data_IF_649225328138
#
_entry.id   IF_649225328138
#
_cell.length_a   1.000
_cell.length_b   1.000
_cell.length_c   1.000
_cell.angle_alpha   90.00
_cell.angle_beta   90.00
_cell.angle_gamma   90.00
#
_symmetry.space_group_name_H-M   'P 1'
#
loop_
_entity.id
_entity.type
_entity.pdbx_description
1 polymer ?
#
# COMPACT_ATOMS: atom_id res chain seq x y z
N UNK A 1 -18.79 -16.24 -11.92
CA UNK A 1 -19.15 -16.44 -10.97
C UNK A 1 -19.28 -15.97 -9.64
N UNK A 2 -19.98 -15.42 -8.86
CA UNK A 2 -19.95 -14.75 -7.72
C UNK A 2 -20.55 -15.19 -6.66
N UNK A 3 -19.17 -15.49 -5.62
CA UNK A 3 -19.87 -15.41 -4.50
C UNK A 3 -19.59 -14.61 -2.99
N UNK A 4 -20.81 -14.56 -2.50
CA UNK A 4 -20.74 -13.33 -1.18
C UNK A 4 -20.44 -14.24 0.49
N UNK A 5 -19.76 -13.82 0.76
CA UNK A 5 -19.45 -13.98 2.14
C UNK A 5 -18.84 -13.04 2.99
N UNK A 6 -18.81 -13.43 4.49
CA UNK A 6 -18.59 -12.43 5.53
C UNK A 6 -17.35 -13.13 5.78
N UNK A 7 -16.10 -12.66 6.22
CA UNK A 7 -15.12 -13.05 7.50
C UNK A 7 -14.66 -11.56 8.58
N UNK A 8 -14.42 -12.36 9.41
CA UNK A 8 -13.52 -11.68 10.60
C UNK A 8 -12.50 -11.30 10.93
N UNK A 9 -12.21 -9.72 10.72
CA UNK A 9 -10.96 -9.44 10.95
C UNK A 9 -10.70 -8.59 12.10
N UNK A 10 -9.39 -8.94 12.75
CA UNK A 10 -8.85 -9.15 14.08
C UNK A 10 -8.18 -7.28 13.23
N UNK A 11 -8.51 -6.17 14.07
CA UNK A 11 -7.72 -4.75 14.12
C UNK A 11 -6.65 -4.95 15.11
N UNK A 12 -5.40 -5.01 14.14
CA UNK A 12 -4.40 -4.88 14.69
C UNK A 12 -3.95 -3.58 14.63
N UNK A 13 -4.64 -2.76 14.98
CA UNK A 13 -4.33 -1.04 15.02
C UNK A 13 -2.92 -0.64 15.01
N UNK A 14 -2.34 -0.13 13.62
CA UNK A 14 -1.18 0.27 13.75
C UNK A 14 -1.65 1.78 14.06
N UNK A 15 -1.91 2.41 15.04
CA UNK A 15 -1.69 3.83 15.42
C UNK A 15 -0.50 4.64 15.12
N UNK A 16 -0.31 5.22 14.27
CA UNK A 16 1.24 6.21 14.08
C UNK A 16 -0.05 7.24 15.08
N UNK A 17 0.85 7.53 16.09
CA UNK A 17 0.59 8.93 16.64
C UNK A 17 1.49 9.89 15.80
N UNK A 18 0.92 10.48 15.43
CA UNK A 18 1.38 11.80 14.70
C UNK A 18 1.95 13.12 16.24
N UNK A 19 2.39 13.34 16.67
CA UNK A 19 2.84 14.33 17.91
C UNK A 19 3.37 15.42 17.02
N UNK A 20 1.67 16.10 17.36
CA UNK A 20 1.74 18.00 16.63
C UNK A 20 2.67 18.75 17.49
N UNK A 21 4.18 18.69 16.60
CA UNK A 21 4.82 20.17 17.38
C UNK A 21 4.06 21.47 17.27
N UNK A 22 3.49 22.12 18.27
CA UNK A 22 3.08 23.28 18.05
C UNK A 22 4.39 24.26 18.22
N UNK A 23 3.88 25.15 17.34
CA UNK A 23 5.30 26.26 17.45
C UNK A 23 4.44 27.45 16.55
N UNK A 24 4.38 28.23 17.30
CA UNK A 24 3.66 29.94 17.02
C UNK A 24 4.18 30.68 16.20
N UNK A 25 3.64 31.38 15.46
CA UNK A 25 3.61 32.73 14.42
C UNK A 25 4.68 33.49 14.70
N UNK A 26 5.57 33.77 13.68
CA UNK A 26 6.17 34.96 13.26
C UNK A 26 6.12 35.36 12.06
N UNK A 27 5.52 36.00 11.50
CA UNK A 27 5.53 36.97 10.03
C UNK A 27 6.54 37.96 10.20
N UNK A 28 7.62 38.11 9.03
CA UNK A 28 7.86 38.99 8.54
C UNK A 28 8.74 39.23 7.57
N UNK A 29 8.23 40.43 6.32
CA UNK A 29 8.43 40.85 4.49
C UNK A 29 9.65 40.84 4.50
N UNK A 30 10.26 40.09 3.58
CA UNK A 30 11.12 41.03 1.98
C UNK A 30 11.76 40.30 1.64
N UNK A 31 11.80 40.23 -0.14
CA UNK A 31 12.18 39.85 -1.21
C UNK A 31 12.81 41.87 -1.78
N UNK A 32 14.02 41.83 -2.74
CA UNK A 32 14.23 40.57 -3.08
C UNK A 32 15.52 41.01 -3.86
N UNK A 33 16.42 40.28 -4.86
CA UNK A 33 17.62 40.63 -5.50
C UNK A 33 18.70 40.43 -5.42
N UNK A 34 19.42 39.20 -6.06
CA UNK A 34 20.52 39.48 -7.40
C UNK A 34 21.29 38.18 -7.46
N UNK A 35 21.44 38.25 -8.66
CA UNK A 35 21.97 37.20 -9.90
C UNK A 35 23.33 37.60 -9.49
N UNK A 36 24.71 36.30 -9.90
CA UNK A 36 25.64 36.22 -10.58
C UNK A 36 26.23 34.94 -10.77
N UNK A 37 26.74 34.99 -11.83
CA UNK A 37 27.53 33.54 -12.61
C UNK A 37 28.66 33.83 -11.84
N UNK A 38 29.51 33.09 -11.69
CA UNK A 38 30.75 32.40 -12.05
C UNK A 38 31.37 30.90 -11.98
N UNK A 39 31.67 29.78 -12.46
CA UNK A 39 32.32 28.76 -12.59
C UNK A 39 33.95 29.53 -13.28
N UNK A 40 35.12 28.88 -13.34
CA UNK A 40 35.69 27.54 -13.26
C UNK A 40 37.33 27.88 -12.70
N UNK A 41 37.55 26.18 -12.68
CA UNK A 41 39.24 25.97 -12.38
C UNK A 41 40.02 25.54 -10.99
N UNK A 42 41.05 24.45 -11.25
CA UNK A 42 41.73 23.68 -11.78
C UNK A 42 42.09 22.74 -11.19
N UNK A 43 42.54 21.77 -11.90
CA UNK A 43 43.07 20.81 -11.40
C UNK A 43 44.67 20.41 -10.95
N UNK A 44 45.26 19.83 -9.30
CA UNK A 44 46.36 19.18 -9.74
C UNK A 44 46.39 17.75 -9.60
N UNK A 45 46.96 17.05 -10.29
CA UNK A 45 48.04 15.90 -9.92
C UNK A 45 49.43 16.17 -9.44
N UNK A 46 49.75 15.10 -8.51
CA UNK A 46 51.12 14.64 -8.22
C UNK A 46 50.96 13.25 -7.64
N UNK A 47 51.95 12.52 -8.06
CA UNK A 47 52.35 10.94 -7.69
C UNK A 47 53.00 10.46 -6.62
N UNK A 48 53.20 9.52 -6.67
CA UNK A 48 53.89 8.36 -6.15
C UNK A 48 55.30 8.27 -4.83
N UNK A 49 55.08 7.98 -3.45
CA UNK A 49 56.69 7.51 -3.28
C UNK A 49 56.40 5.71 -2.34
N UNK A 50 56.91 5.24 -3.02
CA UNK A 50 57.52 3.70 -2.71
C UNK A 50 58.05 3.77 -1.44
N UNK A 51 58.60 2.78 -0.56
CA UNK A 51 59.02 1.80 -0.47
C UNK A 51 58.93 0.99 0.81
N UNK A 52 59.19 -0.64 0.64
CA UNK A 52 59.27 -0.96 1.61
C UNK A 52 59.66 -1.61 3.05
N UNK A 53 58.79 -2.29 3.59
CA UNK A 53 59.74 -3.45 5.00
C UNK A 53 59.77 -3.27 6.06
N UNK A 54 59.30 -3.64 6.70
CA UNK A 54 59.96 -4.56 8.37
C UNK A 54 58.79 -4.78 9.12
N UNK A 55 58.16 -6.03 8.82
CA UNK A 55 57.46 -6.64 9.96
C UNK A 55 58.13 -7.33 11.10
N UNK A 56 57.22 -6.58 12.18
CA UNK A 56 57.83 -7.06 13.57
C UNK A 56 56.74 -7.59 14.38
N UNK A 57 56.46 -8.94 14.49
CA UNK A 57 55.78 -9.53 15.01
C UNK A 57 55.71 -9.56 16.50
N UNK A 58 54.66 -8.84 17.15
CA UNK A 58 54.85 -8.54 18.71
C UNK A 58 53.36 -9.61 18.97
N UNK A 59 53.44 -10.25 19.46
CA UNK A 59 52.61 -11.27 19.90
C UNK A 59 51.91 -10.57 21.32
N UNK A 60 50.85 -9.95 21.15
CA UNK A 60 49.99 -9.52 22.59
C UNK A 60 48.63 -10.65 22.38
N UNK A 61 48.27 -11.41 23.64
CA UNK A 61 47.34 -12.21 23.70
C UNK A 61 46.43 -11.64 24.61
N UNK A 62 45.11 -11.23 23.26
CA UNK A 62 43.91 -10.43 23.94
C UNK A 62 42.91 -11.38 23.39
N UNK A 63 42.68 -12.37 25.09
CA UNK A 63 41.65 -13.19 24.93
C UNK A 63 40.18 -11.94 25.57
N UNK A 64 39.48 -11.98 23.84
CA UNK A 64 38.81 -11.04 24.36
C UNK A 64 37.25 -11.95 23.53
N UNK A 65 36.11 -12.26 24.14
CA UNK A 65 35.64 -12.70 24.17
C UNK A 65 34.82 -12.53 22.86
N UNK A 66 34.03 -13.67 22.41
CA UNK A 66 32.85 -13.90 21.35
C UNK A 66 31.16 -12.99 21.74
N UNK A 67 31.71 -11.49 21.49
CA UNK A 67 29.92 -10.94 21.78
C UNK A 67 29.17 -11.64 20.50
N UNK A 68 28.09 -12.80 20.76
CA UNK A 68 26.96 -13.01 20.31
C UNK A 68 26.24 -11.43 20.72
N UNK A 69 25.97 -10.89 20.04
CA UNK A 69 25.16 -9.54 19.87
C UNK A 69 23.93 -10.70 19.85
N UNK A 70 22.95 -11.44 20.42
CA UNK A 70 22.28 -11.78 20.36
C UNK A 70 20.97 -10.63 19.19
N UNK A 71 20.73 -10.91 18.59
CA UNK A 71 19.44 -10.54 17.46
C UNK A 71 18.30 -9.57 18.98
N UNK A 72 17.72 -8.76 18.87
CA UNK A 72 16.62 -8.47 20.09
C UNK A 72 15.60 -9.70 19.75
N UNK A 73 15.21 -10.55 20.21
CA UNK A 73 13.97 -11.66 20.63
C UNK A 73 12.99 -10.20 20.82
N UNK A 74 12.15 -10.11 19.78
CA UNK A 74 11.38 -9.21 20.07
C UNK A 74 10.09 -9.85 20.70
N UNK A 75 9.97 -9.69 21.66
CA UNK A 75 8.94 -10.23 22.76
C UNK A 75 7.75 -10.24 22.17
N UNK A 76 6.61 -10.89 21.05
CA UNK A 76 5.43 -10.60 20.64
C UNK A 76 4.59 -10.92 21.90
N UNK A 77 4.32 -10.26 22.84
CA UNK A 77 3.71 -10.35 23.67
C UNK A 77 2.03 -9.88 22.49
N UNK A 78 1.62 -10.09 21.74
CA UNK A 78 0.70 -10.25 21.04
C UNK A 78 -0.74 -10.70 21.80
N UNK A 79 -1.39 -9.55 22.64
CA UNK A 79 -2.06 -9.30 23.74
C UNK A 79 -3.24 -10.24 23.89
N UNK A 80 -3.30 -10.94 24.22
CA UNK A 80 -4.51 -11.60 24.56
C UNK A 80 -6.21 -11.17 24.11
N UNK A 81 -6.21 -9.59 24.51
CA UNK A 81 -6.77 -8.44 24.06
C UNK A 81 -6.53 -8.39 22.61
N UNK A 82 -6.04 -8.36 21.79
CA UNK A 82 -6.04 -7.55 20.55
C UNK A 82 -7.13 -8.63 19.82
N UNK A 83 -7.75 -9.81 20.31
CA UNK A 83 -9.37 -9.84 19.45
C UNK A 83 -10.50 -8.96 20.06
N UNK A 84 -10.05 -8.01 20.79
CA UNK A 84 -11.18 -7.69 21.39
C UNK A 84 -11.94 -6.86 20.28
N UNK A 85 -11.18 -6.20 19.88
CA UNK A 85 -11.26 -5.04 18.55
C UNK A 85 -11.28 -5.98 16.88
N UNK A 86 -12.62 -6.40 16.57
CA UNK A 86 -12.68 -6.91 15.54
C UNK A 86 -13.77 -7.16 14.60
N UNK A 87 -13.86 -6.93 13.35
CA UNK A 87 -15.12 -6.02 12.89
C UNK A 87 -15.08 -7.38 11.88
N UNK A 88 -16.64 -7.53 11.33
CA UNK A 88 -16.80 -7.83 10.54
C UNK A 88 -16.83 -7.58 8.97
N UNK A 89 -16.12 -8.16 8.10
CA UNK A 89 -16.22 -7.67 6.61
C UNK A 89 -16.88 -8.80 6.05
N UNK A 90 -17.92 -7.68 5.46
CA UNK A 90 -18.71 -8.30 3.73
C UNK A 90 -18.00 -8.11 2.79
N UNK A 91 -17.88 -9.44 1.80
CA UNK A 91 -17.47 -9.11 0.96
C UNK A 91 -18.16 -10.25 -0.51
N UNK A 92 -17.70 -10.21 -1.84
CA UNK A 92 -18.41 -10.76 -2.78
C UNK A 92 -16.77 -10.92 -3.54
N UNK A 93 -16.62 -12.19 -3.59
CA UNK A 93 -15.44 -12.99 -4.43
C UNK A 93 -16.28 -12.98 -6.13
N UNK A 94 -15.05 -12.49 -7.13
CA UNK A 94 -15.36 -12.72 -7.87
C UNK A 94 -13.56 -12.93 -9.02
N UNK A 95 -13.58 -13.60 -9.94
CA UNK A 95 -12.95 -13.70 -10.75
C UNK A 95 -13.32 -13.65 -12.29
N UNK A 96 -11.95 -12.79 -13.15
CA UNK A 96 -12.09 -12.20 -14.89
C UNK A 96 -10.74 -13.12 -15.32
N UNK A 97 -11.33 -14.18 -16.15
CA UNK A 97 -10.71 -14.87 -16.77
C UNK A 97 -9.26 -15.59 -15.84
N UNK A 98 -9.42 -16.03 -14.68
CA UNK A 98 -8.70 -16.63 -13.57
C UNK A 98 -8.13 -15.75 -12.49
N UNK A 99 -8.15 -14.13 -12.57
CA UNK A 99 -7.35 -13.56 -12.03
C UNK A 99 -8.53 -13.24 -10.93
N UNK A 100 -8.30 -13.68 -9.66
CA UNK A 100 -9.22 -13.79 -9.11
C UNK A 100 -9.32 -12.35 -7.55
N UNK A 101 -10.83 -12.05 -7.60
CA UNK A 101 -10.42 -10.41 -6.17
C UNK A 101 -11.46 -10.91 -5.17
N UNK A 102 -11.91 -10.01 -4.14
CA UNK A 102 -12.44 -9.77 -3.31
C UNK A 102 -12.95 -8.33 -3.61
N UNK A 103 -14.36 -8.24 -3.43
CA UNK A 103 -14.93 -6.97 -3.72
C UNK A 103 -15.47 -6.76 -2.53
N UNK A 104 -15.19 -5.32 -1.82
CA UNK A 104 -16.22 -4.81 -0.92
C UNK A 104 -16.61 -3.41 -1.33
N UNK A 105 -17.69 -3.51 -0.89
CA UNK A 105 -18.68 -2.35 -1.15
C UNK A 105 -18.37 -1.15 -0.20
N UNK A 106 -17.74 -0.46 -0.75
CA UNK A 106 -16.54 0.86 0.20
C UNK A 106 -17.75 2.48 -0.03
N UNK A 107 -19.02 2.17 -0.57
CA UNK A 107 -19.23 3.07 -0.84
C UNK A 107 -19.74 4.61 -0.16
N UNK A 108 -19.40 4.18 1.29
CA UNK A 108 -20.19 4.60 2.50
C UNK A 108 -18.92 5.31 3.37
N UNK A 109 -17.63 5.34 2.96
CA UNK A 109 -16.33 5.78 3.09
C UNK A 109 -15.64 6.08 2.07
N UNK A 110 -14.73 7.25 2.17
CA UNK A 110 -12.98 7.49 0.87
C UNK A 110 -11.89 6.62 1.58
N UNK A 111 -12.55 5.84 2.87
CA UNK A 111 -11.08 5.23 3.11
C UNK A 111 -11.16 3.77 2.98
N UNK A 112 -10.42 2.84 2.69
CA UNK A 112 -10.69 1.63 2.54
C UNK A 112 -10.91 1.05 3.89
N UNK A 113 -11.67 -0.11 4.05
CA UNK A 113 -11.96 -0.67 4.99
C UNK A 113 -11.06 -1.53 5.47
N UNK A 114 -10.20 -1.97 5.03
CA UNK A 114 -9.14 -2.58 5.41
C UNK A 114 -7.93 -2.25 4.90
N UNK A 115 -6.51 -2.28 5.72
CA UNK A 115 -5.54 -2.23 5.53
C UNK A 115 -4.62 -2.60 4.24
N UNK A 116 -3.59 -2.17 3.84
CA UNK A 116 -2.50 -3.18 2.57
C UNK A 116 -2.01 -4.66 3.58
N UNK A 117 -1.73 -4.18 5.02
CA UNK A 117 -1.40 -5.60 5.95
C UNK A 117 -2.55 -6.28 5.54
N UNK A 118 -3.79 -6.42 6.17
CA UNK A 118 -5.01 -7.09 6.63
C UNK A 118 -5.25 -7.62 5.02
N UNK A 119 -5.33 -7.03 3.80
CA UNK A 119 -4.98 -7.75 2.48
C UNK A 119 -4.29 -8.52 2.37
N UNK A 120 -3.20 -8.20 2.59
CA UNK A 120 -2.10 -9.42 2.58
C UNK A 120 -2.60 -10.89 3.21
N UNK A 121 -3.45 -10.40 4.46
CA UNK A 121 -3.65 -11.82 5.45
C UNK A 121 -4.81 -11.90 4.34
N UNK A 122 -5.57 -11.28 4.12
CA UNK A 122 -7.15 -11.70 3.51
C UNK A 122 -6.79 -12.72 2.08
N UNK A 123 -5.70 -12.08 1.31
CA UNK A 123 -5.54 -12.53 0.08
C UNK A 123 -4.52 -14.45 0.12
N UNK A 124 -3.98 -14.14 1.42
CA UNK A 124 -3.70 -16.06 1.38
C UNK A 124 -4.43 -17.00 1.21
N UNK A 125 -4.33 -17.82 0.23
CA UNK A 125 -4.89 -18.62 -0.24
C UNK A 125 -5.13 -20.15 1.02
N UNK A 126 -4.41 -20.36 1.99
CA UNK A 126 -4.75 -21.20 2.73
C UNK A 126 -4.98 -21.30 3.71
N UNK A 127 -4.58 -19.77 4.71
CA UNK A 127 -5.51 -19.20 5.67
C UNK A 127 -6.31 -17.91 5.19
N UNK A 128 -6.13 -17.57 4.45
CA UNK A 128 -6.90 -16.32 4.23
C UNK A 128 -8.05 -16.56 3.57
N UNK A 129 -9.01 -16.19 2.57
CA UNK A 129 -9.79 -15.97 1.92
C UNK A 129 -9.78 -16.46 0.21
N UNK A 130 -8.36 -16.21 -0.15
CA UNK A 130 -7.20 -16.20 -1.42
C UNK A 130 -7.60 -15.65 -2.71
N UNK A 131 -7.47 -14.83 -2.70
CA UNK A 131 -7.48 -14.09 -4.26
C UNK A 131 -5.79 -13.12 -4.62
N UNK A 132 -6.31 -12.83 -5.66
CA UNK A 132 -4.74 -11.89 -6.33
C UNK A 132 -4.94 -10.61 -5.98
N UNK A 133 -6.22 -10.26 -5.68
CA UNK A 133 -6.56 -8.82 -4.99
C UNK A 133 -7.60 -8.27 -4.09
N UNK A 134 -7.94 -7.17 -3.52
CA UNK A 134 -8.78 -6.75 -2.78
C UNK A 134 -9.26 -5.47 -3.46
N UNK A 135 -10.42 -5.35 -3.85
CA UNK A 135 -10.97 -4.35 -4.60
C UNK A 135 -12.56 -3.86 -4.13
N UNK A 136 -11.63 -2.23 -4.08
CA UNK A 136 -13.07 -1.36 -3.25
C UNK A 136 -14.14 -0.47 -3.91
N UNK A 137 -15.09 -0.77 -3.87
CA UNK A 137 -16.10 0.13 -4.75
C UNK A 137 -16.49 1.27 -3.98
N UNK A 138 -15.64 2.31 -4.08
CA UNK A 138 -15.73 3.69 -3.11
C UNK A 138 -16.46 4.71 -3.95
N UNK A 139 -16.80 5.79 -3.46
CA UNK A 139 -17.40 6.59 -3.43
C UNK A 139 -17.06 7.50 -4.90
N UNK A 140 -17.69 7.96 -5.76
CA UNK A 140 -17.40 8.68 -7.07
C UNK A 140 -16.19 10.20 -6.26
N UNK A 141 -15.23 10.72 -7.52
CA UNK A 141 -14.65 11.48 -7.04
C UNK A 141 -14.21 12.61 -8.37
N UNK A 142 -13.94 13.51 -7.80
CA UNK A 142 -14.31 14.67 -9.12
C UNK A 142 -15.35 14.94 -10.29
N UNK A 143 -16.74 14.49 -10.11
CA UNK A 143 -17.72 14.03 -11.14
C UNK A 143 -17.70 12.67 -11.66
N UNK A 144 -17.00 11.84 -11.09
CA UNK A 144 -17.25 10.24 -11.31
C UNK A 144 -18.41 9.65 -10.73
N UNK A 145 -18.65 8.60 -11.20
CA UNK A 145 -19.85 8.08 -10.08
C UNK A 145 -19.35 6.93 -9.59
N UNK A 146 -17.96 6.12 -9.49
CA UNK A 146 -17.12 5.68 -8.57
C UNK A 146 -15.91 5.47 -8.38
N UNK A 147 -15.28 5.23 -7.53
CA UNK A 147 -13.86 5.33 -7.41
C UNK A 147 -13.79 3.42 -7.31
N UNK A 148 -12.20 3.28 -8.26
CA UNK A 148 -12.10 2.06 -7.60
C UNK A 148 -10.78 1.83 -6.88
N UNK A 149 -10.16 1.32 -6.38
CA UNK A 149 -8.97 1.42 -5.74
C UNK A 149 -8.76 -0.10 -5.15
N UNK A 150 -7.61 -0.71 -5.47
CA UNK A 150 -7.06 -1.97 -5.19
C UNK A 150 -5.99 -1.79 -4.49
N UNK A 151 -5.94 -3.48 -3.65
CA UNK A 151 -4.66 -3.93 -2.67
C UNK A 151 -4.34 -5.04 -3.39
N UNK A 152 -3.32 -5.54 -4.25
CA UNK A 152 -2.68 -6.46 -4.95
C UNK A 152 -2.47 -7.46 -3.39
N UNK A 153 -2.21 -8.99 -3.56
CA UNK A 153 -1.56 -10.21 -2.74
C UNK A 153 -0.78 -9.49 -1.96
N UNK A 154 -0.02 -8.90 -2.26
CA UNK A 154 1.58 -8.43 -1.88
C UNK A 154 1.38 -7.36 -0.51
N UNK A 155 0.43 -6.53 -0.97
CA UNK A 155 -0.26 -5.14 -0.38
C UNK A 155 0.13 -4.07 -1.14
N UNK A 156 0.63 -4.36 -1.80
CA UNK A 156 1.09 -2.93 -2.74
C UNK A 156 -0.42 -2.29 -3.78
N UNK A 157 -0.39 -1.25 -3.67
CA UNK A 157 -1.51 -0.95 -4.69
C UNK A 157 -1.75 -0.54 -5.66
N UNK A 158 -1.89 -1.00 -7.06
CA UNK A 158 -1.32 -0.29 -8.20
C UNK A 158 -2.43 0.72 -8.72
N UNK A 159 -1.75 1.22 -10.29
CA UNK A 159 -2.99 2.36 -10.41
C UNK A 159 -4.23 1.58 -11.16
N UNK A 160 -4.12 0.34 -11.52
CA UNK A 160 -5.10 0.16 -12.63
C UNK A 160 -5.07 -1.42 -12.61
N UNK A 161 -6.32 -1.96 -12.65
CA UNK A 161 -6.26 -3.74 -13.13
C UNK A 161 -7.23 -3.69 -14.10
N UNK A 162 -6.68 -3.97 -14.96
CA UNK A 162 -8.24 -4.22 -15.97
C UNK A 162 -9.27 -5.29 -16.01
N UNK A 163 -8.97 -6.48 -15.65
CA UNK A 163 -9.47 -7.84 -14.92
C UNK A 163 -10.13 -6.94 -13.63
N UNK A 164 -9.73 -6.54 -12.75
CA UNK A 164 -10.48 -5.81 -11.56
C UNK A 164 -11.87 -4.94 -11.90
N UNK A 165 -11.24 -3.97 -13.03
CA UNK A 165 -12.56 -3.24 -13.90
C UNK A 165 -13.85 -3.56 -14.32
N UNK A 166 -13.49 -5.03 -14.91
CA UNK A 166 -14.38 -5.62 -15.14
C UNK A 166 -15.49 -6.64 -14.43
N UNK A 167 -14.79 -7.15 -13.16
CA UNK A 167 -15.32 -7.55 -11.84
C UNK A 167 -16.09 -6.57 -11.26
N UNK A 168 -16.05 -5.28 -11.05
CA UNK A 168 -16.09 -4.39 -10.56
C UNK A 168 -17.45 -3.69 -11.06
N UNK A 169 -17.43 -3.39 -12.80
CA UNK A 169 -18.67 -3.54 -13.48
C UNK A 169 -19.54 -4.28 -12.81
N UNK A 170 -19.51 -5.82 -13.06
CA UNK A 170 -20.68 -6.48 -12.62
C UNK A 170 -20.96 -6.20 -11.62
N UNK A 171 -20.21 -6.11 -10.25
CA UNK A 171 -20.30 -6.06 -8.80
C UNK A 171 -21.30 -4.93 -8.44
N UNK A 172 -21.55 -3.58 -9.27
CA UNK A 172 -22.18 -2.34 -9.19
C UNK A 172 -23.45 -2.56 -9.98
N UNK A 173 -23.34 -2.92 -10.76
CA UNK A 173 -24.85 -3.54 -11.33
C UNK A 173 -25.37 -4.53 -10.21
N UNK A 174 -24.77 -5.42 -9.79
CA UNK A 174 -25.81 -6.37 -8.50
C UNK A 174 -25.73 -5.68 -7.61
N UNK A 175 -25.00 -4.30 -7.47
CA UNK A 175 -25.48 -3.57 -5.93
C UNK A 175 -26.11 -2.89 -6.54
N UNK A 176 -26.87 -2.23 -7.56
CA UNK A 176 -27.72 -1.29 -7.85
C UNK A 176 -28.68 -2.00 -8.77
N UNK A 177 -28.73 -3.18 -8.89
CA UNK A 177 -29.91 -4.11 -9.85
C UNK A 177 -30.46 -3.21 -10.62
N UNK A 178 -29.26 -2.80 -11.67
CA UNK A 178 -28.80 -2.51 -13.19
C UNK A 178 -28.75 -3.68 -14.04
N UNK A 179 -30.07 -3.57 -15.16
CA UNK A 179 -30.07 -4.73 -15.92
C UNK A 179 -30.02 -3.61 -17.04
N UNK A 180 -29.57 -5.22 -18.50
CA UNK A 180 -29.25 -4.14 -19.47
C UNK A 180 -28.13 -3.97 -20.01
N UNK A 181 -27.45 -3.26 -21.09
CA UNK A 181 -26.20 -2.88 -21.53
C UNK A 181 -26.55 -1.29 -20.54
N UNK A 182 -25.50 -0.81 -19.72
CA UNK A 182 -25.16 0.21 -19.26
C UNK A 182 -23.31 0.66 -19.08
N UNK A 183 -23.41 1.78 -19.13
CA UNK A 183 -21.98 2.57 -18.32
C UNK A 183 -21.87 3.17 -17.66
N UNK A 184 -20.45 3.35 -16.43
CA UNK A 184 -20.59 4.60 -15.49
C UNK A 184 -19.01 4.71 -15.58
N UNK A 185 -18.93 5.97 -14.84
CA UNK A 185 -17.54 6.60 -15.20
C UNK A 185 -16.78 5.84 -13.79
N UNK A 186 -15.60 5.71 -13.94
CA UNK A 186 -14.83 4.91 -12.77
C UNK A 186 -13.32 5.82 -12.99
N UNK A 187 -13.03 6.95 -11.42
CA UNK A 187 -12.05 7.16 -11.27
C UNK A 187 -11.00 6.22 -10.16
N UNK A 188 -9.81 6.26 -11.13
CA UNK A 188 -8.72 5.12 -10.60
C UNK A 188 -7.53 6.00 -10.90
N UNK A 189 -6.07 5.31 -10.09
CA UNK A 189 -5.06 5.70 -10.11
C UNK A 189 -4.65 5.88 -11.38
N UNK A 190 -4.82 5.13 -12.39
CA UNK A 190 -4.38 5.78 -13.86
C UNK A 190 -5.23 6.44 -14.31
N UNK A 191 -6.19 7.20 -14.19
CA UNK A 191 -7.28 8.27 -14.50
C UNK A 191 -8.80 7.53 -14.50
N UNK A 192 -9.66 8.58 -15.12
CA UNK A 192 -10.88 7.99 -15.85
C UNK A 192 -10.85 6.73 -16.79
N UNK A 193 -11.67 5.74 -16.33
CA UNK A 193 -12.11 4.47 -17.02
C UNK A 193 -13.72 4.65 -16.76
N UNK A 194 -14.43 4.06 -18.27
CA UNK A 194 -15.42 4.04 -18.44
C UNK A 194 -15.84 2.63 -19.18
N UNK A 195 -15.88 1.47 -18.01
CA UNK A 195 -16.61 0.07 -17.83
C UNK A 195 -18.17 0.40 -18.54
N UNK A 196 -18.05 -0.53 -19.54
CA UNK A 196 -19.64 -0.77 -20.45
C UNK A 196 -20.22 -2.36 -19.86
N UNK A 197 -21.19 -2.78 -19.86
CA UNK A 197 -21.81 -4.40 -19.65
C UNK A 197 -22.47 -3.81 -20.86
N UNK A 198 -22.14 -4.90 -21.82
CA UNK A 198 -22.99 -5.45 -22.84
C UNK A 198 -24.33 -6.12 -23.05
N UNK A 199 -25.15 -6.19 -23.97
CA UNK A 199 -26.29 -7.10 -24.16
C UNK A 199 -26.28 -8.23 -23.65
N UNK A 200 -25.19 -9.01 -23.66
CA UNK A 200 -25.07 -10.61 -23.36
C UNK A 200 -24.89 -10.57 -21.92
N UNK A 201 -24.77 -9.30 -21.10
CA UNK A 201 -24.38 -9.28 -19.64
C UNK A 201 -22.84 -9.59 -19.14
N UNK A 202 -21.67 -9.28 -20.17
CA UNK A 202 -20.06 -9.39 -20.35
C UNK A 202 -19.71 -7.98 -19.85
#
# INVERSE_FOLDING_TARGET
MAMKATIYLSNTSSSRHFLTSSSSSCYSLKQPIQFSLQQPQQLRFAASRSMSSTCRISASSSSSSMSIQEAPLKTIKSSFLDRKESGFLHFVKYHGLGNDFILVDNRDSFEPKVTPEQAVKLCDRNFGVGADGVIFAMPGFNGTDYTMRIFNSDGSEPEMCGNGVRCFARFISELDDLQGKHSFTVHTGAGLIVPEIQDDGK
#
